data_IF_293068974578
#
_entry.id   IF_293068974578
#
_cell.length_a   1.000
_cell.length_b   1.000
_cell.length_c   1.000
_cell.angle_alpha   90.00
_cell.angle_beta   90.00
_cell.angle_gamma   90.00
#
_symmetry.space_group_name_H-M   'P 1'
#
loop_
_entity.id
_entity.type
_entity.pdbx_description
1 polymer ?
#
# COMPACT_ATOMS: atom_id res chain seq x y z
N UNK A 1 29.92 -13.70 -11.47
CA UNK A 1 29.41 -13.88 -12.41
C UNK A 1 28.12 -13.13 -12.92
N UNK A 2 28.06 -11.83 -13.52
CA UNK A 2 27.41 -10.72 -13.60
C UNK A 2 26.20 -11.42 -14.49
N UNK A 3 24.56 -10.63 -14.09
CA UNK A 3 23.90 -11.41 -14.75
C UNK A 3 23.89 -10.83 -16.28
N UNK A 4 23.73 -11.73 -17.21
CA UNK A 4 23.85 -11.43 -18.80
C UNK A 4 22.42 -10.09 -18.90
N UNK A 5 22.36 -9.73 -20.08
CA UNK A 5 21.69 -8.47 -20.47
C UNK A 5 20.39 -8.76 -20.86
N UNK A 6 20.14 -10.22 -21.34
CA UNK A 6 18.77 -10.87 -21.16
C UNK A 6 18.26 -11.41 -19.68
N UNK A 7 18.85 -11.89 -19.26
CA UNK A 7 18.23 -11.73 -17.22
C UNK A 7 18.06 -10.43 -16.55
N UNK A 8 19.05 -9.26 -17.22
CA UNK A 8 18.01 -8.03 -16.93
C UNK A 8 16.63 -7.34 -17.50
N UNK A 9 16.79 -7.94 -18.86
CA UNK A 9 15.60 -7.25 -19.26
C UNK A 9 13.95 -8.55 -19.20
N UNK A 10 14.50 -9.67 -18.62
CA UNK A 10 13.24 -10.53 -18.14
C UNK A 10 13.13 -10.23 -17.04
N UNK A 11 14.01 -10.03 -15.70
CA UNK A 11 13.58 -9.38 -14.43
C UNK A 11 12.76 -8.20 -14.48
N UNK A 12 13.62 -7.20 -15.50
CA UNK A 12 12.38 -5.85 -15.93
C UNK A 12 11.20 -6.02 -16.22
N UNK A 13 10.69 -7.00 -16.77
CA UNK A 13 9.74 -7.05 -17.63
C UNK A 13 8.51 -7.85 -16.06
N UNK A 14 9.14 -8.86 -15.38
CA UNK A 14 8.76 -9.68 -14.32
C UNK A 14 8.18 -8.19 -13.79
N UNK A 15 9.12 -7.69 -12.59
CA UNK A 15 8.95 -5.99 -12.13
C UNK A 15 8.10 -5.51 -12.75
N UNK A 16 7.90 -5.16 -14.09
CA UNK A 16 6.90 -4.16 -14.41
C UNK A 16 5.90 -4.83 -13.84
N UNK A 17 5.37 -6.02 -14.87
CA UNK A 17 4.37 -6.87 -14.30
C UNK A 17 3.85 -6.60 -13.13
N UNK A 18 4.53 -6.64 -12.17
CA UNK A 18 4.10 -6.76 -10.63
C UNK A 18 3.77 -5.36 -10.29
N UNK A 19 4.45 -4.35 -10.63
CA UNK A 19 4.07 -2.94 -10.31
C UNK A 19 3.14 -3.01 -11.01
N UNK A 20 2.62 -2.94 -12.02
CA UNK A 20 1.26 -2.78 -12.70
C UNK A 20 0.44 -3.48 -12.22
N UNK A 21 0.21 -4.72 -11.49
CA UNK A 21 -0.66 -5.19 -11.15
C UNK A 21 -1.27 -4.97 -9.36
N UNK A 22 0.15 -4.14 -8.77
CA UNK A 22 0.05 -3.84 -7.56
C UNK A 22 -0.67 -2.67 -7.46
N UNK A 23 -0.90 -1.79 -8.57
CA UNK A 23 -0.54 -0.18 -8.01
C UNK A 23 -2.61 -0.21 -8.79
N UNK A 24 -2.74 -1.14 -9.77
CA UNK A 24 -3.80 -1.25 -10.02
C UNK A 24 -4.91 -1.72 -9.00
N UNK A 25 -4.28 -2.72 -8.17
CA UNK A 25 -5.26 -2.96 -6.65
C UNK A 25 -5.06 -2.06 -5.66
N UNK A 26 -3.61 -1.48 -5.61
CA UNK A 26 -3.82 0.00 -4.88
C UNK A 26 -4.85 1.04 -4.95
N UNK A 27 -4.87 1.39 -6.48
CA UNK A 27 -6.38 1.58 -6.62
C UNK A 27 -7.77 1.91 -6.36
N UNK A 28 -7.78 0.17 -6.33
CA UNK A 28 -9.04 -0.45 -5.75
C UNK A 28 -9.16 -0.25 -4.48
N UNK A 29 -8.22 -0.35 -3.80
CA UNK A 29 -8.74 -0.11 -2.26
C UNK A 29 -9.05 1.01 -1.65
N UNK A 30 -8.19 2.22 -2.58
CA UNK A 30 -8.53 3.57 -2.02
C UNK A 30 -9.66 3.71 -2.25
N UNK A 31 -9.83 3.26 -3.63
CA UNK A 31 -11.68 3.90 -4.60
C UNK A 31 -12.96 2.93 -3.30
N UNK A 32 -12.43 1.86 -2.94
CA UNK A 32 -13.47 0.93 -2.04
C UNK A 32 -13.38 1.71 -0.30
N UNK A 33 -12.34 2.21 -0.20
CA UNK A 33 -11.73 2.75 1.27
C UNK A 33 -12.82 4.50 1.03
N UNK A 34 -12.51 5.16 -0.13
CA UNK A 34 -13.12 6.41 -0.20
C UNK A 34 -14.96 6.32 -0.04
N UNK A 35 -15.16 5.14 -1.08
CA UNK A 35 -16.85 4.77 -0.78
C UNK A 35 -17.80 4.27 0.19
N UNK A 36 -17.08 3.43 0.92
CA UNK A 36 -17.29 3.43 2.28
C UNK A 36 -17.45 4.28 3.82
N UNK A 37 -16.36 4.78 3.36
CA UNK A 37 -16.13 6.06 4.01
C UNK A 37 -17.04 7.08 3.74
N UNK A 38 -18.02 7.16 2.57
CA UNK A 38 -18.04 8.33 2.25
C UNK A 38 -20.08 7.27 2.53
N UNK A 39 -20.11 6.51 2.31
CA UNK A 39 -21.12 5.19 3.17
C UNK A 39 -21.52 5.93 4.68
N UNK A 40 -20.07 5.65 5.36
CA UNK A 40 -20.26 5.63 6.86
C UNK A 40 -20.22 7.00 7.23
N UNK A 41 -20.31 7.99 6.55
CA UNK A 41 -20.92 9.83 6.73
C UNK A 41 -22.24 10.02 6.56
N UNK A 42 -22.70 9.09 5.54
CA UNK A 42 -24.45 8.85 5.35
C UNK A 42 -25.00 8.71 6.74
N UNK A 43 -24.52 7.21 7.15
CA UNK A 43 -25.19 6.24 8.10
C UNK A 43 -25.33 7.15 9.33
N UNK A 44 -24.08 7.49 9.57
CA UNK A 44 -23.82 8.79 11.18
C UNK A 44 -22.82 9.63 10.47
N UNK A 45 -22.97 10.70 11.45
CA UNK A 45 -22.65 11.94 11.17
C UNK A 45 -20.92 11.58 12.09
N UNK A 46 -20.13 10.65 11.77
CA UNK A 46 -18.58 10.26 12.34
C UNK A 46 -17.77 11.40 11.65
N UNK A 47 -17.70 12.22 12.84
CA UNK A 47 -16.87 13.02 13.52
C UNK A 47 -15.79 12.74 13.54
N UNK A 48 -14.28 13.65 13.12
CA UNK A 48 -12.92 13.64 12.73
C UNK A 48 -12.65 13.16 14.75
N UNK A 49 -13.23 13.72 15.46
CA UNK A 49 -13.23 13.08 16.73
C UNK A 49 -13.17 12.10 17.23
N UNK A 50 -13.25 11.12 16.76
CA UNK A 50 -12.53 9.94 16.99
C UNK A 50 -11.24 8.78 16.68
N UNK A 51 -10.66 10.21 15.87
CA UNK A 51 -9.24 9.54 15.17
C UNK A 51 -8.25 9.83 16.08
N UNK A 52 -7.84 8.88 16.82
CA UNK A 52 -7.03 8.51 17.24
C UNK A 52 -5.67 9.14 16.47
N UNK A 53 -4.84 10.18 17.27
CA UNK A 53 -3.83 10.59 16.02
C UNK A 53 -2.55 9.48 16.32
N UNK A 54 -2.22 8.85 17.13
CA UNK A 54 -1.01 7.89 17.81
C UNK A 54 -1.27 6.84 16.96
N UNK A 55 -2.45 6.35 16.63
CA UNK A 55 -2.87 5.42 15.70
C UNK A 55 -2.50 5.17 13.97
N UNK A 56 -0.63 5.94 13.90
CA UNK A 56 -0.56 5.68 12.50
C UNK A 56 -0.08 4.58 11.95
N UNK A 57 -0.16 4.49 10.58
CA UNK A 57 0.54 2.62 10.40
C UNK A 57 1.91 3.38 10.13
N UNK A 58 2.90 2.47 10.73
CA UNK A 58 4.24 3.07 10.79
C UNK A 58 5.02 2.20 9.60
N UNK A 59 5.74 3.23 8.91
CA UNK A 59 6.36 2.57 7.69
C UNK A 59 7.89 2.55 7.97
N UNK A 60 8.44 1.14 8.34
CA UNK A 60 9.92 1.10 8.15
C UNK A 60 10.41 1.03 6.77
N UNK A 61 11.67 0.69 6.80
CA UNK A 61 12.86 0.26 6.34
C UNK A 61 13.71 -0.68 6.58
N UNK A 62 13.33 -1.54 6.18
CA UNK A 62 13.90 -2.95 6.28
C UNK A 62 14.60 -3.77 5.22
N UNK A 63 15.75 -4.08 5.55
CA UNK A 63 16.60 -4.66 4.18
C UNK A 63 16.70 -3.97 3.13
N UNK A 64 16.61 -2.57 3.39
CA UNK A 64 16.19 -1.60 1.87
C UNK A 64 15.45 -1.49 1.07
N UNK A 65 14.18 -2.14 1.95
CA UNK A 65 12.51 -2.03 0.98
C UNK A 65 11.62 -1.86 2.41
N UNK A 66 10.90 -1.32 1.85
CA UNK A 66 9.76 -0.19 2.52
C UNK A 66 8.97 -1.36 3.04
N UNK A 67 8.79 -1.65 4.46
CA UNK A 67 7.47 -2.68 5.09
C UNK A 67 6.66 -1.78 6.00
N UNK A 68 5.59 -2.23 5.70
CA UNK A 68 4.04 -1.89 7.05
C UNK A 68 4.07 -2.59 8.41
N UNK A 69 4.39 -2.10 9.11
CA UNK A 69 4.27 -2.03 10.81
C UNK A 69 3.08 -2.57 10.49
N UNK A 70 2.45 -3.61 10.93
CA UNK A 70 1.01 -3.73 11.69
C UNK A 70 0.39 -3.48 12.97
N UNK A 71 1.53 -3.28 13.43
CA UNK A 71 1.30 -2.60 14.89
C UNK A 71 0.18 -1.62 15.66
N UNK A 72 -0.75 -1.51 14.59
CA UNK A 72 -2.13 -0.40 14.88
C UNK A 72 -3.22 -1.59 14.95
N UNK A 73 -4.13 -1.10 15.59
CA UNK A 73 -5.60 -1.54 15.59
C UNK A 73 -6.46 -0.38 14.65
N UNK A 74 -6.70 -1.16 13.49
CA UNK A 74 -7.18 -0.18 12.80
C UNK A 74 -9.27 0.29 13.19
N UNK A 75 -9.43 -0.99 13.90
CA UNK A 75 -10.75 -0.74 14.37
C UNK A 75 -10.69 0.19 16.17
N UNK A 76 -9.53 0.22 16.74
CA UNK A 76 -9.79 1.39 17.61
C UNK A 76 -9.51 2.73 17.36
N UNK A 77 -9.01 3.29 15.98
CA UNK A 77 -9.22 4.03 15.63
C UNK A 77 -10.01 5.32 14.92
N UNK A 78 -11.44 4.16 15.62
CA UNK A 78 -12.38 5.44 15.48
C UNK A 78 -13.45 4.91 16.14
N UNK A 79 -13.27 4.05 17.47
CA UNK A 79 -14.07 3.80 18.43
C UNK A 79 -14.79 2.08 19.00
N UNK A 80 -13.51 1.61 18.47
CA UNK A 80 -13.93 0.02 18.50
C UNK A 80 -14.67 -0.82 18.27
N UNK A 81 -15.17 -1.57 19.02
CA UNK A 81 -16.74 -3.13 19.17
C UNK A 81 -17.81 -1.71 18.13
N UNK A 82 -18.07 -0.73 18.30
CA UNK A 82 -19.22 0.32 18.19
C UNK A 82 -19.25 0.97 17.16
N UNK A 83 -18.19 1.11 16.26
CA UNK A 83 -17.91 1.52 14.98
C UNK A 83 -19.10 1.12 13.88
N UNK A 84 -19.45 1.66 13.08
CA UNK A 84 -19.99 1.30 11.73
C UNK A 84 -19.47 -0.03 10.69
N UNK A 85 -20.09 -0.54 10.20
CA UNK A 85 -19.37 -2.06 9.49
C UNK A 85 -18.74 -1.01 7.98
N UNK A 86 -19.19 -0.04 7.51
CA UNK A 86 -19.38 0.93 6.72
C UNK A 86 -17.95 1.24 7.09
N UNK A 87 -17.72 1.87 8.55
CA UNK A 87 -16.15 2.32 8.62
C UNK A 87 -15.58 1.42 8.81
N UNK A 88 -15.37 -0.06 9.38
CA UNK A 88 -14.32 -0.69 9.85
C UNK A 88 -14.38 -1.27 8.25
N UNK A 89 -15.00 -1.40 6.82
CA UNK A 89 -14.60 -1.85 5.92
C UNK A 89 -13.83 0.05 4.89
N UNK A 90 -14.06 0.83 5.31
CA UNK A 90 -13.15 2.32 4.64
C UNK A 90 -11.88 1.82 5.21
N UNK A 91 -11.73 0.98 6.92
CA UNK A 91 -10.31 1.27 7.41
C UNK A 91 -9.52 0.06 6.82
N UNK A 92 -10.24 -1.22 6.49
CA UNK A 92 -9.68 -2.26 6.25
C UNK A 92 -8.85 -1.84 4.78
N UNK A 93 -9.97 -0.98 3.88
CA UNK A 93 -9.65 -0.76 2.47
C UNK A 93 -8.43 0.15 2.42
N UNK A 94 -8.14 1.26 3.42
CA UNK A 94 -7.31 2.30 3.21
C UNK A 94 -6.02 1.31 3.97
N UNK A 95 -5.74 0.30 4.61
CA UNK A 95 -5.13 0.13 5.14
C UNK A 95 -4.55 -0.98 3.90
N UNK A 96 -4.75 -1.57 3.47
CA UNK A 96 -4.55 -2.71 2.30
C UNK A 96 -4.04 -1.95 0.82
N UNK A 97 -4.19 -0.61 0.59
CA UNK A 97 -4.20 0.26 -0.23
C UNK A 97 -2.80 0.82 0.01
N UNK A 98 -2.79 0.97 1.33
CA UNK A 98 -1.36 1.38 1.83
C UNK A 98 -0.18 0.45 2.18
N UNK A 99 -0.48 -0.98 2.34
CA UNK A 99 -0.08 -2.10 1.78
C UNK A 99 0.63 -2.12 0.87
N UNK A 100 -0.24 -2.05 -0.09
CA UNK A 100 0.43 -2.33 -2.21
C UNK A 100 0.97 -0.84 -2.38
N UNK A 101 0.44 -0.11 -1.88
CA UNK A 101 1.29 1.51 -2.34
C UNK A 101 2.95 1.38 -1.47
N UNK A 102 3.20 0.55 -0.70
CA UNK A 102 4.56 0.37 0.00
C UNK A 102 5.33 -0.78 -1.28
N UNK A 103 4.23 -2.23 -1.45
CA UNK A 103 4.75 -2.79 -2.75
C UNK A 103 5.25 -2.26 -3.88
N UNK A 104 4.04 -1.37 -4.25
CA UNK A 104 4.53 -0.96 -5.98
C UNK A 104 5.73 -0.07 -5.41
N UNK A 105 5.94 0.93 -4.11
CA UNK A 105 7.61 1.19 -3.98
C UNK A 105 8.67 0.20 -4.09
N UNK A 106 8.44 -0.47 -3.39
CA UNK A 106 9.58 -1.48 -3.63
C UNK A 106 9.88 -2.35 -5.38
N UNK A 107 8.46 -2.22 -5.82
CA UNK A 107 8.65 -2.79 -7.29
C UNK A 107 9.80 -2.10 -8.00
N UNK A 108 9.34 -0.84 -7.86
CA UNK A 108 9.35 0.75 -8.50
C UNK A 108 11.10 0.98 -8.38
N UNK A 109 11.74 0.40 -6.98
CA UNK A 109 12.97 0.73 -6.81
C UNK A 109 13.20 -0.79 -7.47
N UNK A 110 13.47 -2.16 -7.23
CA UNK A 110 13.84 -2.99 -8.09
C UNK A 110 13.95 -2.60 -9.59
N UNK A 111 12.80 -2.03 -10.37
CA UNK A 111 12.79 -1.41 -11.61
C UNK A 111 14.26 -0.90 -11.87
N UNK A 112 14.10 0.36 -10.85
CA UNK A 112 15.41 1.47 -11.34
C UNK A 112 16.63 1.00 -11.15
N UNK A 113 16.99 -0.26 -10.28
CA UNK A 113 18.10 -1.29 -10.12
C UNK A 113 18.34 -1.43 -11.57
N UNK A 114 17.44 -2.83 -12.08
CA UNK A 114 17.56 -3.08 -13.10
C UNK A 114 17.91 -2.50 -14.29
N UNK A 115 17.30 -1.16 -14.51
CA UNK A 115 17.18 -0.30 -15.69
C UNK A 115 19.11 0.43 -15.58
N UNK A 116 19.50 0.66 -14.20
CA UNK A 116 20.82 1.14 -13.70
C UNK A 116 21.53 0.08 -14.22
N UNK A 117 21.74 -1.17 -13.94
CA UNK A 117 22.06 -2.13 -14.44
C UNK A 117 22.77 -2.23 -16.24
N UNK A 118 21.57 -2.08 -16.93
CA UNK A 118 21.18 -2.82 -18.08
C UNK A 118 21.71 -1.44 -18.46
N UNK A 119 21.87 0.06 -18.18
CA UNK A 119 22.65 1.26 -18.36
C UNK A 119 24.35 0.70 -18.50
N UNK A 120 25.05 0.41 -17.44
CA UNK A 120 25.88 0.44 -17.27
C UNK A 120 26.95 -1.28 -18.16
N UNK A 121 25.98 -1.89 -19.22
CA UNK A 121 25.96 -2.88 -19.52
C UNK A 121 26.16 -2.65 -21.17
N UNK A 122 25.72 -1.40 -21.62
CA UNK A 122 25.62 -0.82 -23.04
C UNK A 122 26.94 0.53 -23.63
#
# INVERSE_FOLDING_TARGET
MGSTKDELVEEYLENMAAYKLEAEEAGRDWSEGFICLSQAKLDRPIGQHNYDMNMKPTITVANGKLQFSKDFDPLAMFGGAFSPQSLKKAQQAFQKALENAVTCHNSLQAIRRVETALKDLD
#
